data_IF_138751442251
#
_entry.id   IF_138751442251
#
_cell.length_a   1.000
_cell.length_b   1.000
_cell.length_c   1.000
_cell.angle_alpha   90.00
_cell.angle_beta   90.00
_cell.angle_gamma   90.00
#
_symmetry.space_group_name_H-M   'P 1'
#
loop_
_entity.id
_entity.type
_entity.pdbx_description
1 polymer ?
#
# COMPACT_ATOMS: atom_id res chain seq x y z
N UNK A 1 10.51 2.62 -8.83
CA UNK A 1 9.39 1.91 -7.84
C UNK A 1 9.28 0.60 -8.00
N UNK A 2 8.40 0.49 -9.75
CA UNK A 2 7.91 -0.59 -10.16
C UNK A 2 9.44 -1.85 -10.72
N UNK A 3 10.54 -0.99 -11.30
CA UNK A 3 11.55 -1.46 -11.39
C UNK A 3 11.97 -2.70 -10.01
N UNK A 4 11.39 -2.24 -9.05
CA UNK A 4 12.07 -3.44 -8.14
C UNK A 4 11.08 -4.33 -8.05
N UNK A 5 10.03 -4.36 -7.93
CA UNK A 5 8.89 -5.42 -7.99
C UNK A 5 8.84 -5.90 -9.24
N UNK A 6 9.45 -5.62 -10.56
CA UNK A 6 10.06 -6.57 -11.48
C UNK A 6 11.18 -7.41 -11.19
N UNK A 7 12.20 -7.13 -10.81
CA UNK A 7 13.46 -8.09 -10.24
C UNK A 7 12.93 -8.75 -9.40
N UNK A 8 12.21 -8.59 -8.38
CA UNK A 8 12.00 -9.31 -7.14
C UNK A 8 10.81 -9.95 -7.31
N UNK A 9 10.13 -10.25 -8.98
CA UNK A 9 9.11 -10.92 -9.25
C UNK A 9 7.75 -10.98 -8.86
N UNK A 10 7.53 -9.78 -8.25
CA UNK A 10 5.97 -9.70 -7.47
C UNK A 10 5.20 -9.30 -8.70
N UNK A 11 4.27 -10.62 -8.22
CA UNK A 11 3.06 -9.81 -9.50
C UNK A 11 1.66 -9.96 -8.00
N UNK A 12 1.75 -9.80 -6.56
CA UNK A 12 0.89 -9.09 -6.05
C UNK A 12 1.64 -8.69 -4.82
N UNK A 13 1.16 -7.87 -4.26
CA UNK A 13 1.60 -6.24 -3.83
C UNK A 13 0.57 -5.40 -2.93
N UNK A 14 0.60 -4.96 -1.81
CA UNK A 14 -0.19 -4.33 -0.91
C UNK A 14 0.29 -2.65 -1.16
N UNK A 15 -0.59 -1.97 -0.39
CA UNK A 15 -0.18 -0.63 -0.65
C UNK A 15 -0.61 0.20 0.62
N UNK A 16 -0.09 0.68 1.56
CA UNK A 16 -0.50 1.97 2.63
C UNK A 16 -0.48 3.54 2.01
N UNK A 17 -1.00 3.98 1.90
CA UNK A 17 -0.52 5.50 1.82
C UNK A 17 -1.84 6.36 2.73
N UNK A 18 -1.27 7.60 3.00
CA UNK A 18 -1.98 8.72 4.01
C UNK A 18 -2.84 9.14 2.85
N UNK A 19 -3.83 9.49 3.78
CA UNK A 19 -5.27 10.68 3.23
C UNK A 19 -4.47 11.78 3.70
N UNK A 20 -3.13 12.45 2.76
CA UNK A 20 -2.92 13.30 2.20
C UNK A 20 -2.54 13.69 0.63
N UNK A 21 -2.86 14.84 0.03
CA UNK A 21 -2.80 15.42 -1.36
C UNK A 21 -1.64 14.46 -1.97
N UNK A 22 -0.45 14.06 -1.16
CA UNK A 22 0.99 13.65 -1.39
C UNK A 22 0.46 11.78 -1.64
N UNK A 23 -0.20 11.57 -0.65
CA UNK A 23 0.13 9.96 -0.14
C UNK A 23 -1.36 9.45 -1.41
N UNK A 24 -1.95 10.41 -2.05
CA UNK A 24 -3.08 10.08 -2.87
C UNK A 24 -2.60 10.20 -4.25
N UNK A 25 -1.90 11.44 -4.65
CA UNK A 25 -1.39 11.36 -5.47
C UNK A 25 0.24 10.23 -5.88
N UNK A 26 0.68 10.06 -5.39
CA UNK A 26 1.31 8.69 -5.08
C UNK A 26 0.64 7.34 -5.16
N UNK A 27 -0.52 7.45 -4.72
CA UNK A 27 -1.55 6.27 -4.73
C UNK A 27 -1.76 5.63 -6.57
N UNK A 28 -2.16 7.18 -7.19
CA UNK A 28 -2.64 7.44 -8.26
C UNK A 28 -1.68 6.73 -9.20
N UNK A 29 -0.91 7.58 -9.24
CA UNK A 29 0.52 7.44 -10.38
C UNK A 29 1.06 5.89 -10.38
N UNK A 30 1.31 5.43 -8.82
CA UNK A 30 1.43 3.99 -8.71
C UNK A 30 0.21 2.86 -9.86
N UNK A 31 -0.86 3.43 -9.31
CA UNK A 31 -2.11 2.19 -9.90
C UNK A 31 -1.64 2.61 -11.03
N UNK A 32 -1.59 2.96 -11.90
CA UNK A 32 -1.60 3.23 -13.63
C UNK A 32 -0.42 2.46 -13.71
N UNK A 33 0.58 2.59 -12.92
CA UNK A 33 2.13 2.06 -13.56
C UNK A 33 1.71 0.08 -13.10
N UNK A 34 1.45 0.00 -11.76
CA UNK A 34 1.23 -1.50 -11.67
C UNK A 34 0.38 -1.71 -12.70
N UNK A 35 -0.70 -1.39 -12.96
CA UNK A 35 -1.81 -2.05 -13.95
C UNK A 35 -1.07 -1.77 -15.35
N UNK A 36 -0.11 -1.31 -15.51
CA UNK A 36 0.81 -1.48 -16.78
C UNK A 36 1.67 -2.51 -17.14
N UNK A 37 2.15 -2.71 -15.80
CA UNK A 37 2.55 -3.81 -15.83
C UNK A 37 2.30 -5.00 -15.27
N UNK A 38 1.01 -5.52 -15.71
CA UNK A 38 0.15 -6.84 -15.01
C UNK A 38 0.34 -6.81 -13.43
N UNK A 39 0.70 -5.99 -12.47
CA UNK A 39 0.97 -6.49 -11.29
C UNK A 39 -0.45 -6.25 -10.83
N UNK A 40 -1.10 -6.78 -9.50
CA UNK A 40 -2.33 -6.53 -9.34
C UNK A 40 -2.03 -6.40 -7.83
N UNK A 41 -2.78 -5.41 -6.92
CA UNK A 41 -2.91 -4.67 -5.63
C UNK A 41 -3.87 -5.91 -4.85
N UNK A 42 -3.34 -6.31 -3.98
CA UNK A 42 -3.93 -7.40 -2.67
C UNK A 42 -4.59 -6.76 -1.95
N UNK A 43 -4.27 -5.74 -1.45
CA UNK A 43 -5.13 -4.45 -0.43
C UNK A 43 -4.37 -3.56 -0.46
N UNK A 44 -5.75 -2.36 -0.72
CA UNK A 44 -4.89 -0.82 -0.67
C UNK A 44 -5.70 0.00 0.89
N UNK A 45 -4.97 -0.03 1.56
CA UNK A 45 -5.29 0.72 2.79
C UNK A 45 -4.66 2.64 2.98
N UNK A 46 -5.92 3.31 3.30
CA UNK A 46 -5.71 4.56 3.49
C UNK A 46 -5.49 5.00 4.95
N UNK A 47 -4.59 5.90 5.51
CA UNK A 47 -4.92 6.09 7.00
C UNK A 47 -4.55 7.72 6.95
N UNK A 48 -6.43 7.88 8.32
CA UNK A 48 -6.37 9.18 8.20
C UNK A 48 -5.81 9.27 9.34
N UNK A 49 -5.37 10.57 9.08
CA UNK A 49 -4.73 11.58 10.41
C UNK A 49 -5.71 12.09 11.23
N UNK A 50 -6.52 11.01 12.34
CA UNK A 50 -6.91 11.69 13.64
C UNK A 50 -6.37 11.35 14.67
N UNK A 51 -5.65 12.51 15.11
CA UNK A 51 -5.52 12.79 16.05
C UNK A 51 -5.25 12.24 17.71
N UNK A 52 -4.00 11.31 17.70
CA UNK A 52 -3.12 10.95 18.50
C UNK A 52 -3.14 9.86 19.12
N UNK A 53 -4.81 9.31 19.65
CA UNK A 53 -5.51 8.26 19.88
C UNK A 53 -5.46 7.05 19.76
N UNK A 54 -6.28 7.04 18.21
CA UNK A 54 -7.02 6.23 17.93
C UNK A 54 -5.83 5.29 16.42
N UNK A 55 -4.67 6.07 16.78
CA UNK A 55 -3.46 5.26 15.67
C UNK A 55 -3.22 3.97 16.02
N UNK A 56 -2.37 3.85 17.14
CA UNK A 56 -2.34 2.39 17.06
C UNK A 56 -3.10 0.83 17.21
N UNK A 57 -4.18 1.16 17.39
CA UNK A 57 -5.39 -0.07 16.94
C UNK A 57 -5.74 -0.33 15.51
N UNK A 58 -5.43 1.20 15.22
CA UNK A 58 -5.89 0.98 13.36
C UNK A 58 -4.40 0.87 12.98
N UNK A 59 -3.36 0.80 13.46
CA UNK A 59 -2.64 -0.06 12.41
C UNK A 59 -2.00 -1.32 12.69
N UNK A 60 -2.80 -1.68 14.29
CA UNK A 60 -2.87 -3.53 14.07
C UNK A 60 -3.76 -3.96 13.37
N UNK A 61 -4.67 -3.50 12.89
CA UNK A 61 -6.07 -4.09 12.29
C UNK A 61 -5.79 -3.84 10.58
N UNK A 62 -4.69 -2.96 10.68
CA UNK A 62 -3.95 -2.39 9.05
C UNK A 62 -3.06 -3.79 8.77
N UNK A 63 -2.28 -4.19 9.59
CA UNK A 63 -1.34 -5.40 10.14
C UNK A 63 -2.25 -6.77 9.77
N UNK A 64 -3.32 -6.99 10.36
CA UNK A 64 -4.15 -8.08 10.46
C UNK A 64 -4.75 -8.09 9.28
N UNK A 65 -5.07 -7.10 8.43
CA UNK A 65 -5.61 -7.37 7.06
C UNK A 65 -4.31 -7.81 6.11
N UNK A 66 -3.12 -6.84 6.44
CA UNK A 66 -2.08 -7.87 5.17
C UNK A 66 -2.06 -9.13 5.38
N UNK A 67 -1.66 -9.86 6.66
CA UNK A 67 -1.71 -11.30 7.05
C UNK A 67 -2.46 -12.31 6.22
N UNK A 68 -3.59 -11.49 5.92
CA UNK A 68 -4.94 -12.26 5.45
C UNK A 68 -4.35 -12.53 3.59
N UNK A 69 -3.50 -11.83 3.53
CA UNK A 69 -2.85 -12.30 2.14
C UNK A 69 -1.51 -12.14 1.89
N UNK A 70 -1.14 -13.66 2.31
CA UNK A 70 -0.28 -13.87 2.19
C UNK A 70 0.83 -14.16 1.05
N UNK A 71 0.82 -14.00 -0.04
CA UNK A 71 1.41 -13.91 -1.14
C UNK A 71 2.11 -13.07 -1.47
N UNK A 72 1.36 -11.85 -0.97
CA UNK A 72 1.43 -10.65 -1.52
C UNK A 72 2.65 -10.08 -0.51
N UNK A 73 4.00 -10.48 -1.11
CA UNK A 73 5.22 -10.22 -0.43
C UNK A 73 5.94 -9.01 -0.32
N UNK A 74 5.07 -8.34 -1.41
CA UNK A 74 5.36 -6.22 -1.36
C UNK A 74 4.86 -5.62 -0.93
N UNK A 75 4.94 -4.63 0.21
CA UNK A 75 4.20 -3.69 0.63
C UNK A 75 4.82 -2.18 0.56
N UNK A 76 4.06 -1.01 -0.40
CA UNK A 76 4.38 -0.20 -0.39
C UNK A 76 4.08 0.77 0.53
N UNK A 77 4.69 1.53 1.40
CA UNK A 77 4.04 2.65 2.20
C UNK A 77 4.83 4.07 2.27
N UNK A 78 3.36 5.24 1.55
CA UNK A 78 3.74 6.32 1.60
C UNK A 78 3.30 7.17 2.62
N UNK A 79 3.97 7.93 3.19
CA UNK A 79 3.44 8.35 4.15
C UNK A 79 4.74 10.29 3.98
N UNK A 80 3.86 11.21 4.37
CA UNK A 80 4.61 12.50 4.95
C UNK A 80 4.21 13.34 6.03
#
# INVERSE_FOLDING_TARGET
>A
MVEIVKKLGWSYVSIIYEESNYGVKAFEELEVLLAKYSICIAIKEKLVKDSGVAEETAYDDIVLKLLTKPRARGLFVYYK
#
